data_IF_035548652455
#
_entry.id   IF_035548652455
#
_cell.length_a   1.000
_cell.length_b   1.000
_cell.length_c   1.000
_cell.angle_alpha   90.00
_cell.angle_beta   90.00
_cell.angle_gamma   90.00
#
_symmetry.space_group_name_H-M   'P 1'
#
loop_
_entity.id
_entity.type
_entity.pdbx_description
1 polymer ?
#
# COMPACT_ATOMS: atom_id res chain seq x y z
N UNK A 1 -18.38 -14.63 -11.36
CA UNK A 1 -17.77 -13.57 -12.02
C UNK A 1 -18.39 -12.01 -11.54
N UNK A 2 -17.34 -11.56 -11.34
CA UNK A 2 -17.83 -10.25 -10.59
C UNK A 2 -18.49 -9.27 -10.93
N UNK A 3 -18.90 -8.40 -10.88
CA UNK A 3 -19.34 -6.80 -10.92
C UNK A 3 -18.97 -6.28 -11.68
N UNK A 4 -19.14 -5.80 -12.76
CA UNK A 4 -17.72 -4.59 -14.09
C UNK A 4 -18.29 -3.40 -13.68
N UNK A 5 -19.26 -2.71 -12.60
CA UNK A 5 -19.78 -1.44 -12.49
C UNK A 5 -18.77 -1.02 -11.39
N UNK A 6 -17.77 0.32 -11.60
CA UNK A 6 -17.35 1.21 -10.24
C UNK A 6 -17.73 2.18 -9.84
N UNK A 7 -18.40 1.90 -8.46
CA UNK A 7 -19.50 2.85 -7.55
C UNK A 7 -18.62 3.63 -6.75
N UNK A 8 -18.31 5.03 -6.58
CA UNK A 8 -17.95 6.14 -5.63
C UNK A 8 -18.56 5.60 -4.65
N UNK A 9 -19.96 5.25 -4.79
CA UNK A 9 -20.99 4.90 -3.25
C UNK A 9 -20.50 3.28 -2.64
N UNK A 10 -20.19 3.30 -1.54
CA UNK A 10 -20.25 2.20 -1.05
C UNK A 10 -21.61 1.52 -0.41
N UNK A 11 -22.35 0.32 -0.26
CA UNK A 11 -23.35 -0.16 -0.18
C UNK A 11 -22.74 -0.70 2.21
N UNK A 12 -21.71 -0.66 2.18
CA UNK A 12 -21.08 -0.89 3.62
C UNK A 12 -20.11 0.78 4.50
N UNK A 13 -20.64 1.78 3.73
CA UNK A 13 -20.62 2.59 4.44
C UNK A 13 -19.14 3.66 4.27
N UNK A 14 -18.70 3.80 3.79
CA UNK A 14 -17.39 4.70 2.98
C UNK A 14 -17.25 4.82 1.66
N UNK A 15 -18.23 5.71 1.31
CA UNK A 15 -18.25 6.23 -0.02
C UNK A 15 -16.64 6.91 -0.08
N UNK A 16 -15.67 6.73 -1.64
CA UNK A 16 -14.39 7.53 -1.74
C UNK A 16 -14.84 8.98 -0.76
N UNK A 17 -13.45 9.94 -0.67
CA UNK A 17 -13.75 10.79 0.22
C UNK A 17 -14.31 11.85 -0.63
N UNK A 18 -15.23 12.74 -0.37
CA UNK A 18 -15.38 13.99 -1.30
C UNK A 18 -14.23 15.18 -1.89
N UNK A 19 -14.37 15.15 -3.16
CA UNK A 19 -12.84 15.89 -3.26
C UNK A 19 -12.40 16.63 -2.97
N UNK A 20 -13.21 18.20 -1.92
CA UNK A 20 -13.06 18.77 -0.82
C UNK A 20 -12.62 18.12 0.25
N UNK A 21 -12.29 16.75 0.50
CA UNK A 21 -11.88 16.03 1.43
C UNK A 21 -10.91 15.71 1.13
N UNK A 22 -10.23 15.75 -0.37
CA UNK A 22 -9.19 14.97 -0.50
C UNK A 22 -8.36 16.42 -0.73
N UNK A 23 -8.90 17.41 -1.58
CA UNK A 23 -8.11 18.73 -1.39
C UNK A 23 -7.85 18.83 -0.15
N UNK A 24 -8.16 18.99 1.64
CA UNK A 24 -8.18 19.62 1.92
C UNK A 24 -7.05 18.69 2.66
N UNK A 25 -7.08 17.65 2.60
CA UNK A 25 -5.83 16.68 3.43
C UNK A 25 -4.50 17.10 2.18
N UNK A 26 -4.10 16.81 0.97
CA UNK A 26 -3.65 17.47 -0.03
C UNK A 26 -2.92 18.80 0.96
N UNK A 27 -4.01 19.61 1.02
CA UNK A 27 -3.09 21.04 1.44
C UNK A 27 -2.63 20.51 2.83
N UNK A 28 -2.90 20.31 3.75
CA UNK A 28 -2.77 19.84 4.99
C UNK A 28 -1.47 19.17 5.09
N UNK A 29 -1.10 18.25 4.21
CA UNK A 29 -0.24 17.52 3.90
C UNK A 29 1.30 18.46 3.31
N UNK A 30 1.10 19.22 2.48
CA UNK A 30 1.52 20.41 1.65
C UNK A 30 2.53 21.31 2.50
N UNK A 31 1.49 21.76 3.61
CA UNK A 31 1.91 23.06 4.57
C UNK A 31 2.37 22.02 5.40
N UNK A 32 2.85 20.94 5.74
CA UNK A 32 3.50 19.96 6.27
C UNK A 32 5.05 19.93 5.93
N UNK A 33 4.96 19.94 4.62
CA UNK A 33 6.08 19.85 3.94
C UNK A 33 6.55 18.37 3.38
N UNK A 34 5.23 17.75 3.81
CA UNK A 34 4.75 16.13 3.22
C UNK A 34 4.92 15.84 1.18
N UNK A 35 5.53 14.82 1.23
CA UNK A 35 4.95 14.46 -0.11
C UNK A 35 3.76 13.91 0.09
N UNK A 36 3.14 13.82 -1.03
CA UNK A 36 1.33 13.47 -1.15
C UNK A 36 1.08 12.31 -2.45
N UNK A 37 0.75 11.13 -1.84
CA UNK A 37 0.59 9.46 -2.64
C UNK A 37 -1.02 9.82 -2.36
N UNK A 38 -1.50 9.40 -3.96
CA UNK A 38 -2.94 9.07 -3.91
C UNK A 38 -3.22 7.54 -4.27
N UNK A 39 -3.87 6.87 -3.74
CA UNK A 39 -3.87 5.53 -3.32
C UNK A 39 -5.38 4.94 -3.75
N UNK A 40 -5.96 4.96 -4.60
CA UNK A 40 -7.34 4.56 -5.09
C UNK A 40 -7.53 3.08 -5.11
N UNK A 41 -8.31 2.90 -3.92
CA UNK A 41 -8.46 1.23 -3.32
C UNK A 41 -9.71 1.10 -4.59
N UNK A 42 -9.91 -0.19 -4.75
CA UNK A 42 -11.13 -1.02 -5.48
C UNK A 42 -11.39 -1.97 -4.03
N UNK A 43 -12.96 -2.48 -3.82
CA UNK A 43 -13.06 -3.06 -2.83
C UNK A 43 -14.60 -3.51 -3.34
N UNK A 44 -14.41 -4.98 -3.75
CA UNK A 44 -15.14 -6.15 -4.17
C UNK A 44 -16.67 -6.06 -3.11
N UNK A 45 -18.10 -5.42 -3.71
CA UNK A 45 -19.66 -5.48 -3.04
C UNK A 45 -19.93 -6.85 -3.19
N UNK A 46 -19.73 -7.75 -2.20
CA UNK A 46 -20.05 -8.75 -1.90
C UNK A 46 -21.13 -9.30 -1.30
N UNK A 47 -22.05 -10.29 -1.34
CA UNK A 47 -23.15 -10.94 -0.18
C UNK A 47 -22.28 -11.10 1.12
N UNK A 48 -20.77 -10.97 1.56
CA UNK A 48 -20.56 -10.56 3.04
C UNK A 48 -20.73 -9.31 2.96
N UNK A 49 -20.84 -8.50 2.34
CA UNK A 49 -20.81 -6.93 2.28
C UNK A 49 -19.24 -6.57 1.86
N UNK A 50 -18.71 -5.33 1.45
CA UNK A 50 -17.63 -4.75 1.07
C UNK A 50 -16.21 -5.16 1.90
N UNK A 51 -15.41 -5.24 1.07
CA UNK A 51 -14.07 -5.94 1.63
C UNK A 51 -14.31 -7.29 2.38
N UNK A 52 -15.14 -7.87 2.39
CA UNK A 52 -15.56 -9.90 2.78
C UNK A 52 -15.11 -10.43 1.69
N UNK A 53 -14.39 -9.90 0.44
CA UNK A 53 -13.46 -10.83 -0.47
C UNK A 53 -12.93 -9.89 -0.82
N UNK A 54 -11.14 -10.21 -0.75
CA UNK A 54 -10.00 -9.56 -1.57
C UNK A 54 -10.24 -9.20 -2.60
N UNK A 55 -9.85 -8.23 -3.19
CA UNK A 55 -9.63 -7.07 -4.05
C UNK A 55 -8.93 -7.84 -5.45
N UNK A 56 -7.59 -8.93 -4.66
CA UNK A 56 -6.96 -9.29 -5.55
C UNK A 56 -7.19 -10.87 -6.12
N UNK A 57 -8.33 -10.90 -5.84
CA UNK A 57 -8.97 -12.33 -6.26
C UNK A 57 -10.12 -12.51 -7.29
N UNK A 58 -10.17 -10.62 -7.62
CA UNK A 58 -10.76 -10.67 -8.42
C UNK A 58 -10.24 -11.16 -10.13
N UNK A 59 -11.47 -11.83 -11.02
CA UNK A 59 -11.13 -12.22 -12.51
C UNK A 59 -12.64 -11.96 -12.77
N UNK A 60 -12.25 -12.12 -14.46
CA UNK A 60 -13.31 -11.86 -15.23
C UNK A 60 -12.73 -12.90 -16.07
N UNK A 61 -13.84 -14.19 -16.20
CA UNK A 61 -13.88 -15.51 -17.38
C UNK A 61 -14.45 -15.17 -18.68
N UNK A 62 -15.60 -13.77 -18.84
CA UNK A 62 -15.81 -13.46 -20.04
C UNK A 62 -15.07 -11.94 -20.74
N UNK A 63 -14.32 -11.99 -21.62
CA UNK A 63 -13.50 -10.94 -22.28
C UNK A 63 -14.71 -9.70 -22.13
N UNK A 64 -16.10 -9.76 -22.38
CA UNK A 64 -16.77 -8.94 -22.58
C UNK A 64 -16.84 -8.12 -21.49
N UNK A 65 -16.74 -8.69 -20.22
CA UNK A 65 -16.98 -8.14 -18.84
C UNK A 65 -16.18 -7.78 -18.32
N UNK A 66 -14.27 -8.50 -18.68
CA UNK A 66 -12.93 -7.79 -18.41
C UNK A 66 -13.21 -6.14 -19.30
N UNK A 67 -13.50 -6.18 -20.38
CA UNK A 67 -13.40 -4.90 -21.53
C UNK A 67 -14.11 -4.02 -20.72
N UNK A 68 -15.41 -4.40 -20.15
CA UNK A 68 -16.40 -3.37 -19.66
C UNK A 68 -15.83 -3.07 -18.43
N UNK A 69 -15.70 -3.58 -17.82
CA UNK A 69 -14.63 -3.20 -16.04
C UNK A 69 -13.50 -2.61 -16.71
N UNK A 70 -12.84 -2.47 -17.42
CA UNK A 70 -11.80 -1.56 -17.67
C UNK A 70 -12.56 0.00 -18.38
N UNK A 71 -13.45 -0.19 -19.26
CA UNK A 71 -13.59 0.94 -19.46
C UNK A 71 -14.06 1.99 -18.47
N UNK A 72 -14.81 1.24 -17.14
CA UNK A 72 -15.44 1.70 -15.96
C UNK A 72 -13.60 2.44 -15.04
N UNK A 73 -12.91 1.41 -15.64
CA UNK A 73 -11.89 1.97 -14.37
C UNK A 73 -10.60 2.97 -14.34
N UNK A 74 -10.55 2.51 -16.39
CA UNK A 74 -9.84 3.69 -17.15
C UNK A 74 -10.62 5.13 -16.70
N UNK A 75 -11.77 5.35 -16.71
CA UNK A 75 -12.90 6.41 -16.64
C UNK A 75 -12.35 6.93 -14.69
N UNK A 76 -12.89 6.33 -14.18
CA UNK A 76 -12.47 6.27 -12.98
C UNK A 76 -10.85 6.62 -12.44
N UNK A 77 -9.85 6.22 -12.65
CA UNK A 77 -8.67 6.54 -13.46
C UNK A 77 -7.94 8.03 -13.49
N UNK A 78 -8.56 8.21 -14.69
CA UNK A 78 -8.77 9.38 -15.30
C UNK A 78 -9.57 10.73 -14.52
N UNK A 79 -10.69 10.80 -13.52
CA UNK A 79 -10.56 11.11 -12.18
C UNK A 79 -10.20 11.77 -11.50
N UNK A 80 -8.80 10.15 -11.17
CA UNK A 80 -8.05 10.78 -9.86
C UNK A 80 -7.17 11.26 -10.52
N UNK A 81 -6.30 10.89 -12.00
CA UNK A 81 -5.53 11.63 -12.28
C UNK A 81 -5.88 13.52 -12.58
N UNK A 82 -6.82 13.25 -12.46
CA UNK A 82 -7.33 14.93 -12.71
C UNK A 82 -7.60 15.42 -11.14
N UNK A 83 -7.80 14.98 -10.49
CA UNK A 83 -7.96 15.46 -8.82
C UNK A 83 -6.35 15.87 -8.66
N UNK A 84 -5.34 14.38 -8.87
CA UNK A 84 -3.80 14.62 -8.22
C UNK A 84 -3.08 15.61 -8.73
N UNK A 85 -3.32 16.08 -10.18
CA UNK A 85 -2.86 16.81 -10.60
C UNK A 85 -3.65 18.27 -10.36
N UNK A 86 -4.67 18.59 -10.13
CA UNK A 86 -5.32 19.67 -9.61
C UNK A 86 -5.35 20.38 -8.10
N UNK A 87 -4.91 18.98 -7.55
CA UNK A 87 -4.40 18.98 -6.08
C UNK A 87 -2.66 19.02 -5.86
N UNK A 88 -2.08 18.92 -6.66
CA UNK A 88 -0.39 18.46 -6.71
C UNK A 88 -0.53 17.59 -5.96
N UNK A 89 -0.57 16.18 -6.28
CA UNK A 89 -0.11 14.87 -5.75
C UNK A 89 1.42 14.82 -6.21
N UNK A 90 2.18 14.13 -5.39
CA UNK A 90 2.98 13.65 -5.93
C UNK A 90 2.94 12.50 -7.07
N UNK A 91 2.48 11.37 -6.14
CA UNK A 91 2.15 10.30 -6.67
C UNK A 91 1.02 10.01 -7.00
N UNK A 92 0.27 9.22 -7.85
CA UNK A 92 -0.91 8.50 -8.24
C UNK A 92 -0.38 6.95 -8.05
N UNK A 93 -1.32 6.11 -7.29
CA UNK A 93 -0.75 4.63 -7.41
C UNK A 93 -2.36 4.24 -8.42
N UNK A 94 -2.27 3.47 -9.57
CA UNK A 94 -2.70 3.12 -10.67
C UNK A 94 -3.55 2.00 -10.00
N UNK A 95 -3.59 0.93 -8.61
CA UNK A 95 -3.86 -0.04 -8.39
C UNK A 95 -3.29 -0.24 -7.04
N UNK A 96 -4.23 -0.96 -6.48
CA UNK A 96 -3.33 -1.70 -5.19
C UNK A 96 -3.61 -3.47 -5.36
N UNK A 97 -3.03 -3.97 -5.12
CA UNK A 97 -3.52 -5.57 -5.31
C UNK A 97 -4.34 -5.78 -5.78
N UNK A 98 -4.38 -5.84 -6.90
CA UNK A 98 -5.70 -6.32 -7.92
C UNK A 98 -4.81 -7.46 -8.60
N UNK A 99 -4.40 -8.10 -7.57
CA UNK A 99 -3.36 -9.33 -8.70
C UNK A 99 -4.02 -10.16 -9.44
N UNK A 100 -5.26 -10.68 -9.36
CA UNK A 100 -5.97 -12.08 -10.46
C UNK A 100 -6.27 -10.96 -11.62
N UNK A 101 -6.22 -9.96 -11.89
CA UNK A 101 -6.30 -9.02 -13.01
C UNK A 101 -4.91 -8.37 -13.39
N UNK A 102 -4.06 -8.11 -12.78
CA UNK A 102 -2.26 -7.33 -12.79
C UNK A 102 -2.07 -8.68 -13.73
N UNK A 103 -2.05 -9.68 -13.25
CA UNK A 103 -1.57 -11.10 -13.71
C UNK A 103 -2.36 -11.66 -14.78
N UNK A 104 -3.37 -11.41 -14.97
CA UNK A 104 -4.53 -12.04 -16.55
C UNK A 104 -3.37 -10.88 -17.68
N UNK A 105 -3.10 -11.77 -18.55
CA UNK A 105 -2.59 -11.50 -19.61
C UNK A 105 -3.18 -10.84 -20.92
N UNK A 106 -4.74 -11.41 -20.74
CA UNK A 106 -5.75 -10.75 -21.44
C UNK A 106 -6.01 -8.94 -20.65
N UNK A 107 -5.37 -8.55 -19.97
CA UNK A 107 -6.06 -7.68 -18.99
C UNK A 107 -4.76 -6.43 -19.73
N UNK A 108 -3.53 -7.13 -19.94
CA UNK A 108 -2.51 -6.34 -19.93
C UNK A 108 -2.66 -4.98 -20.88
N UNK A 109 -2.91 -4.88 -22.18
CA UNK A 109 -3.12 -4.24 -23.02
C UNK A 109 -4.38 -3.27 -22.61
N UNK A 110 -5.43 -3.39 -22.16
CA UNK A 110 -5.82 -2.80 -20.91
C UNK A 110 -5.03 -1.90 -19.85
N UNK A 111 -4.33 -2.13 -19.39
CA UNK A 111 -3.23 -1.66 -18.18
C UNK A 111 -2.61 -0.46 -19.18
N UNK A 112 -2.21 -1.04 -20.24
CA UNK A 112 -1.18 -0.20 -20.98
C UNK A 112 -1.95 1.21 -21.38
N UNK A 113 -3.31 0.83 -22.23
CA UNK A 113 -4.26 2.03 -22.90
C UNK A 113 -4.76 3.14 -21.54
N UNK A 114 -5.01 2.36 -20.32
CA UNK A 114 -5.59 3.15 -18.92
C UNK A 114 -3.83 3.95 -18.85
N UNK A 115 -3.09 3.50 -18.61
CA UNK A 115 -1.79 4.34 -18.10
C UNK A 115 -1.78 5.36 -19.01
N UNK A 116 -1.87 5.39 -20.29
CA UNK A 116 -1.62 6.09 -21.12
C UNK A 116 -2.24 7.28 -20.94
N UNK A 117 -3.95 6.84 -20.80
CA UNK A 117 -5.18 8.08 -20.63
C UNK A 117 -5.08 8.92 -19.28
N UNK A 118 -4.06 8.10 -18.61
CA UNK A 118 -4.18 9.22 -16.99
C UNK A 118 -2.76 9.69 -17.15
N UNK A 119 -1.94 9.51 -17.74
CA UNK A 119 -0.85 10.16 -17.75
C UNK A 119 -0.71 11.47 -19.03
N UNK A 120 -1.95 11.51 -19.64
CA UNK A 120 -2.39 12.65 -20.42
C UNK A 120 -3.35 13.89 -19.69
N UNK A 121 -3.78 13.15 -18.47
CA UNK A 121 -4.37 14.37 -17.40
C UNK A 121 -3.36 14.11 -16.34
N UNK A 122 -2.39 13.68 -16.20
CA UNK A 122 -1.46 13.66 -14.29
C UNK A 122 -0.03 13.74 -14.70
N UNK A 123 0.57 14.74 -14.92
CA UNK A 123 1.93 14.93 -14.80
C UNK A 123 3.05 14.12 -13.83
N UNK A 124 2.43 13.85 -12.44
CA UNK A 124 3.19 13.18 -11.22
C UNK A 124 3.46 12.24 -11.36
N UNK A 125 3.96 11.24 -10.68
CA UNK A 125 4.70 9.83 -10.39
C UNK A 125 3.76 9.00 -10.45
N UNK A 126 3.44 8.05 -11.20
CA UNK A 126 2.29 6.82 -11.53
C UNK A 126 3.00 5.60 -10.88
N UNK A 127 2.87 4.87 -10.19
CA UNK A 127 3.10 3.54 -9.37
C UNK A 127 1.74 2.80 -9.75
N UNK A 128 2.18 1.24 -9.08
CA UNK A 128 1.24 0.42 -8.81
C UNK A 128 1.60 -0.50 -7.41
N UNK A 129 0.71 -0.36 -6.67
CA UNK A 129 1.09 -1.17 -5.25
C UNK A 129 0.43 -2.62 -4.86
N UNK A 130 1.38 -3.58 -5.62
CA UNK A 130 1.68 -4.89 -6.01
C UNK A 130 1.70 -5.46 -4.46
N UNK A 131 1.18 -6.41 -4.21
CA UNK A 131 1.51 -7.45 -3.35
C UNK A 131 2.75 -8.25 -3.18
N UNK A 132 3.02 -8.23 -2.20
CA UNK A 132 4.53 -8.38 -1.78
C UNK A 132 5.07 -10.28 -2.12
N UNK A 133 3.46 -10.74 -2.32
CA UNK A 133 4.02 -12.05 -2.37
C UNK A 133 3.32 -12.71 -3.83
N UNK A 134 4.34 -12.49 -4.64
CA UNK A 134 4.32 -13.35 -6.42
C UNK A 134 3.67 -11.96 -7.04
N UNK A 135 2.94 -11.27 -6.63
CA UNK A 135 2.29 -9.86 -7.50
C UNK A 135 3.80 -9.26 -8.16
N UNK A 136 3.96 -8.15 -7.23
CA UNK A 136 5.06 -7.20 -7.75
C UNK A 136 6.14 -7.86 -8.48
N UNK A 137 6.54 -9.00 -8.67
CA UNK A 137 7.60 -9.61 -9.49
C UNK A 137 6.90 -10.11 -10.85
N UNK A 138 5.52 -10.30 -10.90
CA UNK A 138 5.53 -10.67 -12.10
C UNK A 138 4.43 -9.80 -12.84
N UNK A 139 3.77 -8.74 -12.59
CA UNK A 139 3.26 -7.20 -12.93
C UNK A 139 3.86 -6.79 -14.37
N UNK A 140 3.44 -6.79 -15.34
CA UNK A 140 3.73 -6.59 -16.71
C UNK A 140 3.90 -5.54 -17.47
N UNK A 141 3.53 -4.85 -16.91
CA UNK A 141 3.84 -3.08 -17.01
C UNK A 141 4.13 -1.94 -16.65
N UNK A 142 5.34 -2.89 -16.11
CA UNK A 142 6.39 -1.84 -14.70
C UNK A 142 7.26 -0.97 -15.74
N UNK A 143 7.08 -1.07 -17.11
CA UNK A 143 7.94 -0.28 -18.15
C UNK A 143 7.41 0.89 -18.71
N UNK A 144 5.70 1.27 -17.95
CA UNK A 144 5.57 2.00 -18.35
C UNK A 144 5.11 3.16 -17.12
N UNK A 145 5.54 2.49 -15.75
CA UNK A 145 5.36 3.36 -14.66
C UNK A 145 6.70 3.92 -13.96
N UNK A 146 6.87 4.79 -13.03
CA UNK A 146 7.86 5.23 -12.66
C UNK A 146 8.78 4.75 -11.30
N UNK A 147 7.87 3.72 -10.43
CA UNK A 147 8.23 3.53 -9.57
C UNK A 147 7.83 1.97 -9.27
N UNK A 148 8.16 1.16 -8.67
CA UNK A 148 7.64 -0.46 -8.34
C UNK A 148 7.05 -0.44 -6.92
N UNK A 149 5.83 -0.49 -6.59
CA UNK A 149 5.13 -0.48 -5.21
C UNK A 149 4.93 -1.89 -4.97
N UNK A 150 5.47 -1.47 -3.54
CA UNK A 150 5.16 -2.84 -2.70
C UNK A 150 4.21 -2.71 -1.83
N UNK A 151 3.21 -3.41 -1.35
CA UNK A 151 2.29 -3.71 -0.40
C UNK A 151 3.52 -4.54 0.96
N UNK A 152 4.62 -4.50 1.63
CA UNK A 152 5.55 -5.17 2.10
C UNK A 152 4.92 -5.67 3.25
N UNK A 153 4.12 -6.44 3.47
CA UNK A 153 3.84 -7.31 4.23
C UNK A 153 4.19 -8.76 4.21
N UNK A 154 5.89 -8.72 3.99
CA UNK A 154 6.66 -9.86 4.09
C UNK A 154 6.55 -10.29 5.52
N UNK A 155 6.51 -11.54 5.86
CA UNK A 155 6.88 -12.37 6.89
C UNK A 155 8.05 -12.47 7.15
N UNK A 156 8.73 -12.18 8.53
CA UNK A 156 9.68 -11.97 8.93
C UNK A 156 9.99 -13.10 10.42
N UNK A 157 8.96 -13.95 10.56
CA UNK A 157 9.43 -14.67 11.34
C UNK A 157 8.68 -15.79 10.93
N UNK A 158 8.84 -17.30 11.38
CA UNK A 158 8.20 -18.45 11.37
C UNK A 158 7.29 -17.74 12.61
N UNK A 159 6.26 -18.22 13.13
CA UNK A 159 5.03 -19.05 13.90
C UNK A 159 5.96 -19.10 15.27
N UNK A 160 6.58 -20.33 15.04
CA UNK A 160 7.06 -20.34 16.37
C UNK A 160 8.22 -19.34 17.12
N UNK A 161 9.03 -18.63 15.81
CA UNK A 161 9.51 -17.48 16.57
C UNK A 161 8.65 -15.87 16.71
N UNK A 162 7.59 -16.36 16.62
CA UNK A 162 6.91 -14.88 16.67
C UNK A 162 6.01 -14.64 17.93
N UNK A 163 5.81 -15.88 18.68
CA UNK A 163 4.67 -17.05 19.46
C UNK A 163 5.56 -16.20 21.00
N UNK A 164 5.23 -15.76 21.45
CA UNK A 164 4.85 -14.82 23.12
C UNK A 164 5.74 -13.74 23.21
N UNK A 165 4.72 -12.85 24.22
CA UNK A 165 5.67 -11.69 24.33
C UNK A 165 6.38 -11.05 24.20
N UNK A 166 6.94 -10.14 23.25
CA UNK A 166 8.16 -9.41 22.95
C UNK A 166 9.00 -10.29 21.83
N UNK A 167 8.48 -11.22 21.66
CA UNK A 167 9.45 -12.20 20.55
C UNK A 167 8.70 -11.79 18.63
N UNK A 168 9.63 -11.98 18.03
CA UNK A 168 10.78 -12.18 17.94
C UNK A 168 11.76 -11.10 18.32
N UNK A 169 13.23 -10.61 18.44
CA UNK A 169 13.68 -9.78 18.87
C UNK A 169 13.74 -8.80 17.95
N UNK A 170 14.34 -7.61 17.67
CA UNK A 170 14.46 -6.48 16.84
C UNK A 170 15.95 -7.06 15.99
N UNK A 171 16.83 -7.29 16.25
CA UNK A 171 18.00 -7.89 15.73
C UNK A 171 17.53 -9.25 14.62
N UNK A 172 16.43 -10.01 15.27
CA UNK A 172 16.23 -11.01 14.35
C UNK A 172 14.96 -11.01 13.31
N UNK A 173 14.57 -9.71 13.36
CA UNK A 173 13.66 -9.04 12.36
C UNK A 173 14.21 -7.86 11.48
N UNK A 174 15.60 -7.49 12.01
CA UNK A 174 16.30 -6.81 10.61
C UNK A 174 17.21 -7.75 9.92
N UNK A 175 17.83 -8.79 10.49
CA UNK A 175 18.40 -9.48 9.55
C UNK A 175 17.25 -10.34 8.48
N UNK A 176 15.95 -10.23 9.16
CA UNK A 176 14.81 -10.83 8.06
C UNK A 176 14.87 -10.29 7.08
N UNK A 177 14.66 -8.41 7.32
CA UNK A 177 14.21 -7.47 6.56
C UNK A 177 15.67 -7.28 5.71
N UNK A 178 16.86 -7.40 6.04
CA UNK A 178 17.86 -7.46 5.23
C UNK A 178 18.35 -8.15 3.92
N UNK A 179 17.67 -9.62 4.48
CA UNK A 179 17.88 -10.50 3.18
C UNK A 179 16.49 -10.24 2.17
N UNK A 180 15.68 -9.59 2.65
CA UNK A 180 14.21 -9.15 1.77
C UNK A 180 14.21 -8.15 0.67
N UNK A 181 15.44 -7.56 1.72
CA UNK A 181 15.84 -5.86 1.07
C UNK A 181 16.43 -6.22 -0.35
N UNK A 182 17.34 -7.07 0.14
CA UNK A 182 18.59 -7.54 -0.69
C UNK A 182 17.99 -8.09 -2.02
N UNK A 183 16.79 -8.91 -2.06
CA UNK A 183 15.75 -9.14 -3.26
C UNK A 183 14.99 -8.74 -4.10
N UNK A 184 14.38 -7.29 -3.27
CA UNK A 184 13.28 -6.59 -3.74
C UNK A 184 14.52 -5.56 -5.00
N UNK A 185 16.07 -5.04 -4.12
CA UNK A 185 16.76 -4.32 -4.49
C UNK A 185 17.20 -4.87 -5.70
N UNK A 186 17.50 -6.23 -5.95
CA UNK A 186 17.77 -7.27 -6.89
C UNK A 186 16.99 -7.06 -8.04
N UNK A 187 15.62 -7.06 -7.94
CA UNK A 187 14.42 -7.01 -8.60
C UNK A 187 14.12 -5.83 -8.84
N UNK A 188 14.04 -4.69 -8.45
CA UNK A 188 13.89 -3.09 -8.80
C UNK A 188 15.23 -2.60 -9.99
N UNK A 189 16.33 -2.90 -9.11
CA UNK A 189 17.65 -2.42 -10.23
C UNK A 189 16.84 -3.88 -11.76
N UNK A 190 17.02 -4.54 -11.54
CA UNK A 190 16.92 -5.47 -12.30
C UNK A 190 15.62 -4.94 -14.26
N UNK A 191 14.48 -3.86 -13.73
CA UNK A 191 13.54 -3.58 -14.35
C UNK A 191 14.08 -2.28 -14.69
N UNK A 192 14.96 -1.44 -13.87
CA UNK A 192 15.69 -0.34 -13.88
C UNK A 192 15.03 1.01 -13.24
N UNK A 193 14.22 0.49 -12.37
CA UNK A 193 12.85 1.71 -11.75
C UNK A 193 13.25 1.24 -10.23
N UNK A 194 12.82 2.39 -9.45
CA UNK A 194 13.13 2.72 -7.60
C UNK A 194 11.95 1.86 -7.62
N UNK A 195 12.28 1.78 -6.27
CA UNK A 195 10.81 1.13 -5.35
C UNK A 195 10.40 1.80 -4.21
N UNK A 196 9.16 1.79 -3.97
CA UNK A 196 8.51 1.81 -2.98
C UNK A 196 7.72 1.12 -2.33
N UNK A 197 7.64 1.25 -0.91
CA UNK A 197 6.87 0.51 0.07
C UNK A 197 5.46 1.36 -0.14
N UNK A 198 4.14 0.67 -0.51
CA UNK A 198 3.02 1.64 -0.56
C UNK A 198 2.54 1.24 0.66
N UNK A 199 2.99 0.11 0.93
CA UNK A 199 2.13 -0.24 2.67
C UNK A 199 3.30 -1.22 3.32
N UNK A 200 3.51 -0.98 4.62
CA UNK A 200 4.40 -1.71 5.81
C UNK A 200 3.44 -1.40 6.84
N UNK A 201 3.26 -2.26 7.57
CA UNK A 201 2.00 -2.71 8.84
C UNK A 201 2.63 -3.48 9.88
N UNK A 202 2.01 -3.58 11.02
CA UNK A 202 2.02 -4.32 12.19
C UNK A 202 1.18 -4.05 13.22
N UNK A 203 0.19 -5.25 13.39
CA UNK A 203 -0.61 -4.71 14.71
C UNK A 203 -0.34 -5.10 16.09
N UNK A 204 -1.01 -4.85 16.99
CA UNK A 204 -0.38 -5.32 17.97
C UNK A 204 -0.48 -6.51 18.75
N UNK A 205 -1.15 -7.17 17.67
CA UNK A 205 -1.00 -8.63 18.54
C UNK A 205 0.17 -9.23 17.92
N UNK A 206 0.11 -10.22 19.33
CA UNK A 206 1.03 -11.85 19.26
C UNK A 206 0.99 -12.34 17.95
N UNK A 207 2.73 -12.16 17.38
CA UNK A 207 2.61 -13.42 15.84
C UNK A 207 2.40 -12.20 14.99
N UNK A 208 2.04 -10.89 15.07
CA UNK A 208 2.27 -9.91 13.58
C UNK A 208 3.41 -10.40 12.65
N UNK A 209 4.36 -10.07 13.45
CA UNK A 209 5.54 -10.85 12.36
C UNK A 209 5.88 -11.73 11.62
N UNK A 210 5.00 -12.62 11.84
CA UNK A 210 4.56 -14.21 11.02
C UNK A 210 3.74 -13.97 9.88
N UNK A 211 2.79 -13.15 10.39
CA UNK A 211 1.34 -12.66 9.10
C UNK A 211 1.10 -11.29 9.35
N UNK A 212 1.92 -10.71 8.81
CA UNK A 212 1.57 -8.78 9.59
C UNK A 212 0.56 -8.53 8.04
N UNK A 213 0.03 -9.25 7.54
CA UNK A 213 -1.39 -8.67 7.01
C UNK A 213 -2.71 -8.83 7.40
N UNK A 214 -2.22 -10.00 8.72
CA UNK A 214 -3.57 -10.55 10.03
C UNK A 214 -4.05 -9.26 10.50
N UNK A 215 -5.36 -8.41 10.26
CA UNK A 215 -5.48 -7.69 11.11
C UNK A 215 -5.88 -8.24 13.09
N UNK A 216 -5.49 -9.50 13.24
CA UNK A 216 -5.74 -10.21 14.56
C UNK A 216 -5.18 -11.41 13.94
N UNK A 217 -4.21 -11.52 15.04
CA UNK A 217 -3.24 -12.77 15.16
C UNK A 217 -3.22 -13.72 15.99
N UNK A 218 -3.71 -13.30 17.23
CA UNK A 218 -3.84 -13.91 18.67
C UNK A 218 -5.07 -12.68 19.41
N UNK A 219 -5.19 -13.24 20.38
CA UNK A 219 -6.38 -12.51 21.61
C UNK A 219 -5.45 -11.64 22.66
N UNK A 220 -3.96 -12.15 22.28
CA UNK A 220 -3.08 -11.21 23.77
C UNK A 220 -2.22 -10.41 22.65
N UNK A 221 -2.46 -9.24 23.49
CA UNK A 221 -1.73 -8.00 22.98
C UNK A 221 -0.50 -8.16 23.13
N UNK A 222 0.67 -7.67 22.12
CA UNK A 222 2.15 -7.32 22.33
C UNK A 222 2.50 -6.45 21.55
N UNK A 223 2.18 -5.35 22.15
CA UNK A 223 2.78 -3.54 21.86
C UNK A 223 4.03 -3.85 21.58
N UNK A 224 4.63 -4.89 22.10
CA UNK A 224 6.62 -4.76 21.93
C UNK A 224 6.94 -5.74 20.94
N UNK A 225 6.45 -6.83 20.43
CA UNK A 225 6.30 -7.20 18.98
C UNK A 225 6.29 -6.17 17.69
N UNK A 226 5.44 -5.47 18.04
CA UNK A 226 4.94 -3.87 16.92
C UNK A 226 5.96 -3.44 17.16
N UNK A 227 6.45 -2.57 18.53
CA UNK A 227 7.60 -2.11 18.07
C UNK A 227 8.80 -2.58 17.63
N UNK A 228 8.42 -3.63 18.00
CA UNK A 228 10.38 -4.17 17.53
C UNK A 228 10.27 -4.34 15.80
N UNK A 229 8.93 -4.59 15.10
CA UNK A 229 8.96 -4.68 13.94
C UNK A 229 9.13 -3.36 13.07
N UNK A 230 8.29 -2.31 13.43
CA UNK A 230 8.64 -0.66 12.74
C UNK A 230 10.31 -0.12 13.71
N UNK A 231 10.98 -1.05 14.49
CA UNK A 231 12.09 -0.52 14.78
C UNK A 231 13.81 -1.69 14.20
N UNK A 232 13.29 -3.00 13.63
CA UNK A 232 13.56 -3.00 12.61
C UNK A 232 13.55 -3.03 11.01
N UNK A 233 12.25 -2.57 10.46
CA UNK A 233 12.66 -1.83 8.95
C UNK A 233 12.81 -0.85 8.79
N UNK A 234 12.66 0.51 9.72
CA UNK A 234 13.81 1.10 9.86
C UNK A 234 15.29 1.47 10.14
N UNK A 235 15.54 0.65 10.56
CA UNK A 235 17.17 0.58 10.64
C UNK A 235 17.45 -0.34 9.51
N UNK A 236 16.74 -1.77 8.98
CA UNK A 236 17.11 -2.17 8.14
C UNK A 236 17.60 -1.54 6.74
N UNK A 237 16.00 -0.88 6.67
CA UNK A 237 16.38 0.50 5.19
C UNK A 237 17.14 1.58 5.06
N UNK A 238 17.23 2.16 6.95
CA UNK A 238 18.47 3.04 6.55
C UNK A 238 19.71 2.48 6.05
N UNK A 239 20.59 1.10 6.28
CA UNK A 239 21.24 0.86 5.67
C UNK A 239 21.48 0.33 4.16
N UNK A 240 20.41 0.72 3.30
CA UNK A 240 20.25 0.30 1.84
C UNK A 240 20.23 1.33 1.13
N UNK A 241 20.83 2.23 1.06
CA UNK A 241 21.15 3.90 0.23
C UNK A 241 20.04 3.89 -0.66
N UNK A 242 19.73 4.38 -1.73
CA UNK A 242 18.39 5.68 -1.94
C UNK A 242 17.81 4.41 -3.51
N UNK A 243 18.09 3.11 -2.92
CA UNK A 243 17.08 2.51 -4.11
C UNK A 243 15.45 2.68 -3.82
N UNK A 244 15.66 2.29 -2.35
CA UNK A 244 14.41 2.60 -1.72
C UNK A 244 13.85 4.20 -1.66
N UNK A 245 12.56 4.46 -2.18
CA UNK A 245 12.21 6.02 -2.41
C UNK A 245 11.37 6.70 -1.22
N UNK A 246 10.67 5.37 -0.96
CA UNK A 246 9.30 6.02 -0.05
C UNK A 246 8.98 4.64 0.78
N UNK A 247 8.87 5.13 2.33
CA UNK A 247 7.85 3.85 2.60
C UNK A 247 6.59 4.49 3.25
N UNK A 248 4.95 4.11 3.13
CA UNK A 248 4.36 4.09 4.12
C UNK A 248 3.98 3.28 5.24
N UNK A 249 4.13 3.66 5.75
CA UNK A 249 3.27 3.39 7.41
C UNK A 249 1.53 3.17 7.35
N UNK A 250 1.32 1.85 7.11
CA UNK A 250 0.08 1.36 7.26
C UNK A 250 -0.92 1.14 8.69
N UNK A 251 -1.52 1.57 9.09
CA UNK A 251 -2.15 2.71 8.72
C UNK A 251 -2.39 3.64 9.94
N UNK A 252 -2.69 5.02 9.70
CA UNK A 252 -3.22 6.27 10.39
C UNK A 252 -4.10 6.31 10.38
N UNK A 253 -5.37 6.24 11.02
CA UNK A 253 -6.76 6.68 11.39
C UNK A 253 -6.68 8.12 11.81
N UNK A 254 -7.64 8.83 10.60
CA UNK A 254 -7.75 10.06 10.64
C UNK A 254 -8.32 10.59 12.24
N UNK A 255 -8.06 11.98 12.74
CA UNK A 255 -8.66 11.99 14.02
C UNK A 255 -10.55 12.01 14.06
N UNK A 256 -10.75 10.86 15.20
CA UNK A 256 -11.46 10.41 14.98
C UNK A 256 -12.39 9.25 14.64
N UNK A 257 -10.90 8.42 14.52
CA UNK A 257 -11.04 6.67 13.85
C UNK A 257 -10.31 6.47 15.13
N UNK A 258 -11.28 6.52 16.62
CA UNK A 258 -10.56 5.58 17.72
C UNK A 258 -10.35 4.25 17.85
N UNK A 259 -10.08 3.24 16.47
CA UNK A 259 -9.93 1.73 16.58
C UNK A 259 -9.12 1.50 15.84
N UNK A 260 -7.54 1.73 15.54
CA UNK A 260 -6.35 1.51 14.51
C UNK A 260 -5.85 0.62 15.42
N UNK A 261 -5.65 -0.51 14.92
CA UNK A 261 -4.45 -1.60 15.41
C UNK A 261 -2.99 -1.29 15.34
N UNK A 262 -2.96 -0.43 13.95
CA UNK A 262 -1.50 0.04 13.91
C UNK A 262 -1.42 0.94 15.10
N UNK A 263 -1.38 0.84 16.37
CA UNK A 263 -0.85 1.63 17.74
C UNK A 263 0.16 2.68 17.41
N UNK A 264 0.25 3.62 16.18
CA UNK A 264 1.13 4.78 15.79
C UNK A 264 -0.29 6.01 16.58
N UNK A 265 0.45 6.49 17.34
CA UNK A 265 0.36 7.81 18.03
C UNK A 265 1.34 8.89 18.31
N UNK A 266 0.31 10.11 17.56
CA UNK A 266 0.93 11.51 17.28
C UNK A 266 1.52 11.68 19.44
N UNK A 267 0.63 10.99 20.16
CA UNK A 267 0.88 11.61 21.53
C UNK A 267 1.98 10.23 22.16
N UNK A 268 2.53 9.47 21.42
CA UNK A 268 3.95 8.49 21.82
C UNK A 268 5.35 9.49 21.66
N UNK A 269 4.77 10.10 22.96
CA UNK A 269 6.05 11.68 22.89
C UNK A 269 7.58 11.48 22.85
N UNK A 270 7.67 12.24 22.34
CA UNK A 270 9.31 12.05 21.61
C UNK A 270 10.34 12.16 23.40
N UNK A 271 10.68 10.65 22.82
CA UNK A 271 11.06 10.11 24.17
C UNK A 271 11.04 8.77 24.71
N UNK A 272 10.16 8.10 24.25
CA UNK A 272 10.01 6.24 24.45
C UNK A 272 10.22 5.85 23.36
N UNK A 273 10.98 5.90 22.53
CA UNK A 273 11.62 4.77 21.24
C UNK A 273 10.95 4.48 20.28
N UNK A 274 11.46 5.76 19.39
CA UNK A 274 11.96 6.26 18.32
C UNK A 274 12.62 7.21 18.53
N UNK A 275 14.03 6.79 19.06
CA UNK A 275 14.85 8.09 19.52
C UNK A 275 15.55 8.48 17.78
N UNK A 276 15.43 9.19 17.56
CA UNK A 276 16.64 9.98 16.67
C UNK A 276 16.65 9.72 14.99
N UNK A 277 14.95 9.22 14.57
CA UNK A 277 14.52 8.74 13.08
C UNK A 277 13.15 9.92 13.36
N UNK A 278 12.95 10.89 12.13
CA UNK A 278 12.05 11.64 11.22
C UNK A 278 12.61 10.78 10.19
N UNK A 279 11.74 9.60 9.39
CA UNK A 279 11.45 9.52 8.17
C UNK A 279 11.56 11.13 7.38
N UNK A 280 13.03 11.25 6.51
CA UNK A 280 12.64 12.67 5.79
C UNK A 280 12.56 11.89 4.20
N UNK A 281 11.74 11.97 3.26
CA UNK A 281 10.62 12.96 3.76
C UNK A 281 9.19 12.17 4.09
N UNK A 282 8.43 12.53 4.94
CA UNK A 282 7.49 11.38 5.52
C UNK A 282 6.58 11.72 4.46
N UNK A 283 6.16 10.54 3.96
CA UNK A 283 4.99 10.52 3.03
C UNK A 283 3.39 10.30 4.09
N UNK A 284 2.65 10.87 2.88
CA UNK A 284 0.95 10.96 3.43
C UNK A 284 0.29 10.08 2.41
N UNK A 285 -0.33 8.80 2.47
CA UNK A 285 -1.05 8.14 1.28
C UNK A 285 -2.49 8.40 2.00
N UNK A 286 -3.35 9.06 0.78
CA UNK A 286 -4.95 9.06 0.78
C UNK A 286 -5.33 8.07 0.23
N UNK A 287 -6.28 6.99 1.02
CA UNK A 287 -7.14 5.75 0.58
C UNK A 287 -8.88 6.42 0.87
#
# INVERSE_FOLDING_TARGET
>A
TYGTNISTTSSHGHARPDDSAIQAAVQAADALGMTVTINPFVEVDAAGGIGSVWRGSMNFSDPDDLATWFVNYESYMCEMGQLAETYGADRLFIGSELQGISLDGDATPYWESMIASVRSVYGGELSYAANYNWEYDHVPFWDDLDAIGIDAYFELASKAEASGLGNPSVQTLEEAWENILSGVQTYGSGQGLPVVFSEVGYTYWDGTTAHPWHWQTSTDEDYQEQLNAYQAVIHATDLQGSWLDEMTFWHWSMPGGEDSHYAITADSLPGTYIGGYVPEPASLVLM
#
